data_IF_960604645498
#
_entry.id   IF_960604645498
#
_cell.length_a   1.000
_cell.length_b   1.000
_cell.length_c   1.000
_cell.angle_alpha   90.00
_cell.angle_beta   90.00
_cell.angle_gamma   90.00
#
_symmetry.space_group_name_H-M   'P 1'
#
loop_
_entity.id
_entity.type
_entity.pdbx_description
1 polymer ?
#
# COMPACT_ATOMS: atom_id res chain seq x y z
N UNK A 1 1.39 4.78 16.47
CA UNK A 1 1.73 5.08 15.28
C UNK A 1 1.59 4.76 14.47
N UNK A 2 1.98 5.09 13.74
CA UNK A 2 0.76 4.62 11.85
C UNK A 2 2.31 4.43 11.08
N UNK A 3 3.13 3.37 11.42
CA UNK A 3 4.10 2.48 10.95
C UNK A 3 3.24 2.42 9.10
N UNK A 4 3.81 2.22 8.44
CA UNK A 4 3.26 1.91 7.24
C UNK A 4 3.99 -0.22 7.24
N UNK A 5 5.39 -0.33 7.45
CA UNK A 5 5.29 -1.84 7.35
C UNK A 5 4.59 -2.45 8.50
N UNK A 6 4.63 -1.91 9.84
CA UNK A 6 3.88 -2.57 11.00
C UNK A 6 2.17 -2.61 10.12
N UNK A 7 1.59 -1.76 9.73
CA UNK A 7 0.09 -1.27 9.14
C UNK A 7 0.21 -3.09 8.65
N UNK A 8 0.52 -2.82 7.65
CA UNK A 8 0.42 -3.79 6.30
C UNK A 8 0.58 -4.93 6.78
N UNK A 9 1.79 -5.27 7.23
CA UNK A 9 1.83 -6.42 8.62
C UNK A 9 0.53 -6.79 9.40
N UNK A 10 0.03 -5.91 10.07
CA UNK A 10 -0.87 -6.45 11.00
C UNK A 10 -1.96 -6.92 9.77
N UNK A 11 -2.42 -6.12 8.91
CA UNK A 11 -3.31 -6.58 7.70
C UNK A 11 -3.18 -7.95 7.02
N UNK A 12 -1.92 -8.30 7.25
CA UNK A 12 -1.76 -9.80 6.51
C UNK A 12 -1.74 -10.53 7.25
N UNK A 13 -1.77 -10.63 8.62
CA UNK A 13 -1.93 -11.62 9.41
C UNK A 13 -0.54 -11.97 10.42
N UNK A 14 0.43 -11.12 10.06
CA UNK A 14 1.71 -10.89 10.45
C UNK A 14 2.17 -9.97 11.82
N UNK A 15 2.54 -10.76 12.83
CA UNK A 15 2.82 -10.15 13.96
C UNK A 15 3.89 -9.19 13.96
N UNK A 16 3.80 -7.88 14.57
CA UNK A 16 4.62 -6.75 14.45
C UNK A 16 6.36 -7.52 14.91
N UNK A 17 6.30 -8.49 15.67
CA UNK A 17 7.95 -9.16 16.04
C UNK A 17 8.61 -10.17 15.00
N UNK A 18 7.32 -10.54 14.49
CA UNK A 18 7.82 -11.52 13.20
C UNK A 18 8.38 -11.03 12.14
N UNK A 19 9.90 -10.89 12.38
CA UNK A 19 10.40 -9.83 11.20
C UNK A 19 11.37 -10.75 10.03
N UNK A 20 10.66 -12.33 9.83
CA UNK A 20 11.47 -12.97 8.85
C UNK A 20 11.11 -12.83 7.70
N UNK A 21 10.36 -11.67 6.67
CA UNK A 21 9.57 -11.75 5.53
C UNK A 21 9.77 -10.04 5.63
N UNK A 22 10.16 -8.91 6.48
CA UNK A 22 10.28 -8.08 6.79
C UNK A 22 10.46 -7.38 5.35
N UNK A 23 12.05 -7.85 4.99
CA UNK A 23 12.82 -7.04 3.32
C UNK A 23 11.83 -7.32 2.32
N UNK A 24 11.31 -8.48 2.58
CA UNK A 24 10.73 -8.81 1.00
C UNK A 24 9.14 -7.96 0.94
N UNK A 25 8.76 -7.75 2.10
CA UNK A 25 7.56 -6.55 2.22
C UNK A 25 8.36 -5.55 2.07
N UNK A 26 8.90 -5.29 2.13
CA UNK A 26 9.45 -3.65 2.24
C UNK A 26 9.54 -3.30 0.81
N UNK A 27 10.15 -4.44 0.00
CA UNK A 27 9.98 -4.63 -1.29
C UNK A 27 9.03 -4.68 -1.97
N UNK A 28 7.83 -5.32 -1.42
CA UNK A 28 6.88 -5.21 -2.22
C UNK A 28 6.52 -3.93 -2.06
N UNK A 29 5.94 -3.23 -1.09
CA UNK A 29 5.58 -2.23 -0.63
C UNK A 29 5.89 -0.89 -1.05
N UNK A 30 7.68 -0.80 -1.52
CA UNK A 30 8.31 0.36 -1.53
C UNK A 30 7.43 0.40 -3.64
N UNK A 31 7.32 -1.01 -4.10
CA UNK A 31 6.74 -1.02 -5.74
C UNK A 31 5.97 -0.49 -5.69
N UNK A 32 4.84 -0.56 -4.54
CA UNK A 32 3.57 -0.51 -4.70
C UNK A 32 3.46 1.34 -4.72
N UNK A 33 4.13 1.96 -3.46
CA UNK A 33 4.58 3.64 -2.81
C UNK A 33 5.09 3.99 -4.49
N UNK A 34 5.62 3.10 -5.12
CA UNK A 34 6.16 4.10 -6.65
C UNK A 34 4.94 4.34 -7.62
N UNK A 35 4.16 3.37 -7.58
CA UNK A 35 3.10 2.85 -8.11
C UNK A 35 2.10 4.85 -8.04
N UNK A 36 2.06 4.27 -7.01
CA UNK A 36 1.60 6.15 -6.02
C UNK A 36 1.86 7.22 -6.54
N UNK A 37 2.94 6.95 -6.56
CA UNK A 37 3.83 8.59 -6.69
C UNK A 37 3.33 8.86 -8.33
N UNK A 38 3.05 7.75 -9.32
CA UNK A 38 3.18 7.99 -10.60
C UNK A 38 1.82 8.92 -10.86
N UNK A 39 1.18 7.99 -10.00
CA UNK A 39 -0.27 8.60 -10.09
C UNK A 39 -0.71 9.61 -9.34
N UNK A 40 0.34 10.62 -8.52
CA UNK A 40 0.07 11.60 -7.61
C UNK A 40 0.21 12.02 -6.41
N UNK A 41 0.34 10.61 -5.82
CA UNK A 41 0.49 10.36 -4.61
C UNK A 41 1.54 10.52 -3.98
N UNK A 42 2.02 11.34 -2.59
CA UNK A 42 2.93 11.67 -2.02
C UNK A 42 4.05 12.65 -2.36
N UNK A 43 5.29 12.36 -2.32
CA UNK A 43 5.95 13.53 -2.29
C UNK A 43 6.48 13.67 -3.94
N UNK A 44 6.84 14.24 -4.93
CA UNK A 44 6.93 14.19 -6.44
C UNK A 44 7.98 13.74 -6.19
N UNK A 45 8.96 13.69 -5.57
CA UNK A 45 10.21 12.43 -6.14
C UNK A 45 10.15 11.71 -5.30
N UNK A 46 9.01 10.56 -5.10
CA UNK A 46 9.13 9.84 -4.68
C UNK A 46 9.19 9.02 -3.16
N UNK A 47 8.27 8.26 -2.33
CA UNK A 47 8.64 7.95 -1.20
C UNK A 47 9.14 6.61 -1.12
N UNK A 48 9.98 5.91 -0.40
CA UNK A 48 10.72 4.78 0.13
C UNK A 48 10.50 4.26 0.93
N UNK A 49 10.17 2.73 2.13
CA UNK A 49 10.63 2.73 3.61
C UNK A 49 11.57 2.02 3.54
N UNK A 50 12.02 1.90 4.58
CA UNK A 50 13.30 1.11 5.07
C UNK A 50 13.36 0.22 6.43
N UNK A 51 12.45 0.60 6.77
CA UNK A 51 11.92 -0.27 8.19
C UNK A 51 10.91 0.59 8.78
N UNK A 52 10.38 -0.03 9.54
CA UNK A 52 9.05 0.33 10.46
C UNK A 52 8.85 1.78 11.05
N UNK A 53 10.03 2.58 11.03
CA UNK A 53 9.90 3.98 11.36
C UNK A 53 9.57 4.59 10.01
N UNK A 54 9.37 4.68 8.98
CA UNK A 54 8.28 4.89 8.19
C UNK A 54 7.12 5.63 8.48
N UNK A 55 6.29 6.32 8.21
CA UNK A 55 4.88 6.50 8.56
C UNK A 55 3.81 7.15 7.48
N UNK A 56 3.08 6.72 7.69
CA UNK A 56 2.11 7.32 6.61
C UNK A 56 1.80 8.56 6.63
N UNK A 57 1.90 9.01 7.91
CA UNK A 57 1.85 10.50 7.75
C UNK A 57 3.05 11.63 6.74
N UNK A 58 4.35 10.32 7.40
CA UNK A 58 5.42 10.73 6.34
C UNK A 58 5.23 10.56 4.76
N UNK A 59 4.44 9.96 4.54
CA UNK A 59 4.16 9.75 3.09
C UNK A 59 3.08 10.50 1.96
N UNK A 60 2.46 10.41 2.93
CA UNK A 60 0.79 11.01 3.17
C UNK A 60 0.76 12.93 3.26
N UNK A 61 1.52 13.21 4.01
CA UNK A 61 1.35 14.79 4.59
C UNK A 61 0.40 15.03 4.97
N UNK A 62 -0.44 14.85 5.69
CA UNK A 62 -2.20 15.14 5.29
C UNK A 62 -3.33 14.65 4.47
N UNK A 63 -2.61 13.62 3.59
CA UNK A 63 -4.03 13.74 2.14
C UNK A 63 -4.76 12.96 2.85
N UNK A 64 -6.62 13.31 2.34
CA UNK A 64 -7.28 12.98 3.27
C UNK A 64 -7.59 11.43 2.82
N UNK A 65 -7.18 11.03 1.54
CA UNK A 65 -7.20 9.73 0.53
C UNK A 65 -6.70 8.60 1.69
N UNK A 66 -6.26 8.85 2.89
CA UNK A 66 -5.28 7.89 3.78
C UNK A 66 -6.32 6.59 3.67
N UNK A 67 -7.26 6.37 3.77
CA UNK A 67 -7.84 4.94 4.30
C UNK A 67 -7.92 4.76 2.48
N UNK A 68 -8.39 4.83 1.82
CA UNK A 68 -8.24 4.36 0.65
C UNK A 68 -6.69 3.66 0.01
N UNK A 69 -5.70 4.68 0.58
CA UNK A 69 -4.60 4.25 0.07
C UNK A 69 -3.93 3.05 0.53
N UNK A 70 -4.56 3.44 2.39
CA UNK A 70 -4.03 1.98 2.77
C UNK A 70 -4.57 0.83 2.39
N UNK A 71 -5.81 0.86 1.80
CA UNK A 71 -6.21 -0.61 1.12
C UNK A 71 -6.12 -0.93 0.24
N UNK A 72 -5.67 0.38 -0.75
CA UNK A 72 -4.82 0.26 -2.33
C UNK A 72 -3.51 -0.59 -1.56
N UNK A 73 -2.85 -0.07 -0.57
CA UNK A 73 -1.23 -0.54 -0.92
C UNK A 73 -1.58 -2.27 -0.09
N UNK A 74 -2.41 -2.53 0.59
CA UNK A 74 -2.43 -3.40 1.06
C UNK A 74 -3.31 -4.63 -0.31
N UNK A 75 -3.84 -4.61 -0.78
CA UNK A 75 -4.31 -5.56 -1.34
C UNK A 75 -3.53 -5.81 -2.64
N UNK A 76 -2.29 -4.76 -3.06
CA UNK A 76 -1.70 -4.74 -3.99
C UNK A 76 -0.42 -5.79 -3.52
N UNK A 77 -0.40 -4.96 -2.16
CA UNK A 77 0.95 -6.11 -1.69
C UNK A 77 0.76 -7.76 -1.46
N UNK A 78 -0.27 -8.16 -0.39
CA UNK A 78 -1.07 -9.34 -0.63
C UNK A 78 -1.27 -9.92 -1.94
N UNK A 79 -1.40 -9.41 -3.23
CA UNK A 79 -1.28 -10.06 -4.17
C UNK A 79 0.04 -10.41 -4.70
N UNK A 80 1.19 -9.65 -4.51
CA UNK A 80 2.75 -9.78 -4.57
C UNK A 80 2.75 -10.94 -3.60
N UNK A 81 2.92 -10.83 -2.49
CA UNK A 81 3.90 -11.53 -1.44
C UNK A 81 3.02 -12.78 -1.40
N UNK A 82 1.61 -12.62 -0.99
CA UNK A 82 0.77 -13.94 -0.33
C UNK A 82 -0.88 -13.92 -1.62
N UNK A 83 -0.69 -14.30 -2.93
CA UNK A 83 -1.82 -14.20 -3.24
C UNK A 83 -2.72 -15.16 -3.21
N UNK A 84 -4.39 -14.94 -2.73
CA UNK A 84 -5.44 -16.34 -2.81
C UNK A 84 -4.98 -17.29 -3.71
N UNK A 85 -5.30 -18.51 -4.16
CA UNK A 85 -5.48 -19.65 -4.70
C UNK A 85 -6.74 -19.68 -5.76
N UNK A 86 -7.88 -19.20 -5.31
CA UNK A 86 -8.52 -19.38 -5.74
C UNK A 86 -8.96 -18.30 -7.21
N UNK A 87 -9.37 -18.22 -8.08
CA UNK A 87 -9.12 -17.43 -9.48
C UNK A 87 -10.24 -16.50 -9.32
N UNK A 88 -11.95 -17.04 -8.40
CA UNK A 88 -12.84 -15.89 -8.62
C UNK A 88 -12.41 -14.80 -6.72
N UNK A 89 -11.52 -15.50 -6.31
CA UNK A 89 -11.35 -14.68 -5.43
C UNK A 89 -10.13 -13.52 -5.92
N UNK A 90 -9.18 -13.96 -6.55
CA UNK A 90 -8.04 -13.29 -7.29
C UNK A 90 -8.68 -11.92 -8.11
N UNK A 91 -9.81 -12.87 -8.82
CA UNK A 91 -10.60 -11.43 -9.71
C UNK A 91 -11.36 -11.06 -9.51
N UNK A 92 -11.79 -11.27 -7.95
CA UNK A 92 -12.40 -10.09 -6.89
C UNK A 92 -11.66 -9.05 -6.65
N UNK A 93 -10.13 -9.51 -6.14
CA UNK A 93 -9.40 -8.59 -5.41
C UNK A 93 -8.97 -7.71 -6.70
N UNK A 94 -8.73 -8.00 -7.79
CA UNK A 94 -8.06 -7.35 -9.02
C UNK A 94 -9.27 -5.96 -9.53
N UNK A 95 -10.39 -6.74 -9.14
CA UNK A 95 -11.88 -5.15 -9.29
C UNK A 95 -11.41 -4.45 -8.55
N UNK A 96 -11.31 -4.50 -6.88
CA UNK A 96 -11.30 -3.87 -6.22
C UNK A 96 -9.95 -3.07 -6.02
N UNK A 97 -8.86 -3.58 -6.25
CA UNK A 97 -7.41 -2.49 -6.77
C UNK A 97 -7.91 -1.93 -8.17
N UNK A 98 -8.70 -2.15 -9.10
CA UNK A 98 -8.83 -0.94 -10.32
C UNK A 98 -9.76 0.00 -10.08
N UNK A 99 -10.72 -0.25 -8.59
CA UNK A 99 -12.10 0.86 -8.38
C UNK A 99 -10.86 1.23 -7.77
N UNK A 100 -10.09 1.36 -6.82
CA UNK A 100 -9.04 1.95 -5.76
C UNK A 100 -8.58 2.83 -6.12
N UNK A 101 -7.96 2.28 -7.66
CA UNK A 101 -6.79 3.54 -8.51
C UNK A 101 -7.78 4.44 -9.27
N UNK A 102 -8.91 3.70 -9.46
CA UNK A 102 -9.65 5.03 -10.12
C UNK A 102 -10.17 5.94 -9.23
N UNK A 103 -10.56 5.73 -8.08
CA UNK A 103 -10.76 6.67 -6.51
C UNK A 103 -9.82 7.34 -6.53
N UNK A 104 -9.15 6.79 -6.15
CA UNK A 104 -7.38 7.44 -6.02
C UNK A 104 -6.79 8.72 -6.87
N UNK A 105 -7.44 8.51 -8.33
CA UNK A 105 -6.74 8.85 -9.15
C UNK A 105 -7.90 10.69 -9.37
N UNK A 106 -9.23 10.35 -9.19
CA UNK A 106 -9.85 11.37 -9.63
C UNK A 106 -10.18 12.38 -8.36
N UNK A 107 -9.33 12.14 -7.12
CA UNK A 107 -9.10 12.94 -5.96
C UNK A 107 -8.04 13.68 -6.43
N UNK A 108 -7.01 12.77 -7.12
CA UNK A 108 -5.42 13.75 -7.30
C UNK A 108 -5.78 15.25 -8.47
N UNK A 109 -6.61 14.79 -9.11
CA UNK A 109 -7.37 15.36 -10.39
C UNK A 109 -8.21 16.11 -10.01
N UNK A 110 -8.72 16.91 -9.37
CA UNK A 110 -9.97 17.77 -9.02
C UNK A 110 -10.52 18.50 -9.98
N UNK A 111 -9.98 18.55 -11.05
CA UNK A 111 -10.27 19.66 -12.00
C UNK A 111 -9.80 18.60 -13.65
#
# INVERSE_FOLDING_TARGET
MDSILTSIKKMLGITEEYEHFDQDLIIHINTVLNTLTQIGVGPEQGFAIDSATQTWSDFLYGDSRLELIKSYVYLKVKMLFDPPLGSAVIESINRQISELEWRISIVVDPN
#
